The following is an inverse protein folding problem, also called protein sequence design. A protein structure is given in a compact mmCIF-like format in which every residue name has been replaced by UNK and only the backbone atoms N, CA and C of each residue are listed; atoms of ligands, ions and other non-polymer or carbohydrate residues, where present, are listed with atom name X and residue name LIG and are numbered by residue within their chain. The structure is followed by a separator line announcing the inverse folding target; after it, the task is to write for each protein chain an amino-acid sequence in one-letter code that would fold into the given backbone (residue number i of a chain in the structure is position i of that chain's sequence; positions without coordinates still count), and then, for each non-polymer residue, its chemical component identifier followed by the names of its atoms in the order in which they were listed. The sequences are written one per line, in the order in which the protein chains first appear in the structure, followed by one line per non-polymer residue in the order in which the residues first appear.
data_IF_826878862613
#
_entry.id   IF_826878862613
#
_cell.length_a   1.000
_cell.length_b   1.000
_cell.length_c   1.000
_cell.angle_alpha   90.00
_cell.angle_beta   90.00
_cell.angle_gamma   90.00
#
_symmetry.space_group_name_H-M   'P 1'
#
loop_
_entity.id
_entity.type
_entity.pdbx_description
1 polymer ?
#
# COMPACT_ATOMS: atom_id res chain seq x y z
N UNK A 1 16.23 -14.57 11.99
CA UNK A 1 16.42 -14.00 10.46
C UNK A 1 15.66 -13.49 9.96
N UNK A 2 15.36 -12.12 9.38
CA UNK A 2 14.36 -11.87 8.41
C UNK A 2 13.18 -12.08 7.71
N UNK A 3 11.67 -11.76 8.45
CA UNK A 3 10.55 -11.63 8.14
C UNK A 3 10.65 -10.45 6.94
N UNK A 4 11.12 -11.23 5.77
CA UNK A 4 11.01 -10.46 4.22
C UNK A 4 9.72 -9.89 4.23
N UNK A 5 9.24 -8.88 4.18
CA UNK A 5 7.99 -8.04 3.54
C UNK A 5 8.16 -8.47 1.98
N UNK A 6 7.55 -9.60 1.79
CA UNK A 6 6.99 -10.18 0.46
C UNK A 6 6.61 -8.66 -0.25
N UNK A 7 7.48 -8.05 -0.80
CA UNK A 7 6.88 -6.90 -1.93
C UNK A 7 6.13 -7.35 -3.21
N UNK A 8 4.60 -7.74 -2.64
CA UNK A 8 3.71 -8.78 -2.96
C UNK A 8 3.51 -7.97 -4.69
N UNK A 9 3.58 -8.59 -6.02
CA UNK A 9 3.05 -7.76 -6.86
C UNK A 9 1.41 -7.43 -6.71
N UNK A 10 1.08 -6.17 -7.57
CA UNK A 10 0.08 -5.70 -7.46
C UNK A 10 -0.65 -6.89 -7.69
N UNK A 11 -1.99 -7.14 -7.09
CA UNK A 11 -3.05 -7.64 -7.12
C UNK A 11 -3.41 -7.47 -8.90
N UNK A 12 -3.61 -5.54 -9.53
CA UNK A 12 -4.46 -5.40 -10.45
C UNK A 12 -3.82 -5.37 -11.59
N UNK A 13 -2.57 -4.78 -11.34
CA UNK A 13 -1.46 -5.06 -12.61
C UNK A 13 -0.27 -5.70 -12.59
N UNK A 14 -0.09 -6.54 -11.85
CA UNK A 14 0.73 -7.28 -11.57
C UNK A 14 2.66 -7.06 -11.51
N UNK A 15 2.35 -5.11 -11.33
CA UNK A 15 3.28 -4.92 -11.16
C UNK A 15 4.31 -5.22 -9.34
N UNK A 16 5.52 -5.45 -9.70
CA UNK A 16 6.64 -5.94 -8.52
C UNK A 16 6.78 -5.55 -7.69
N UNK A 17 7.22 -3.80 -8.05
CA UNK A 17 7.06 -2.90 -6.65
C UNK A 17 5.79 -2.37 -6.33
N UNK A 18 5.38 -2.73 -5.16
CA UNK A 18 4.37 -2.07 -4.05
C UNK A 18 4.83 -1.39 -3.20
N UNK A 19 4.70 -0.20 -3.27
CA UNK A 19 5.80 0.82 -2.10
C UNK A 19 5.00 0.70 -0.74
N UNK A 20 5.58 0.88 0.26
CA UNK A 20 4.96 1.62 1.21
C UNK A 20 4.10 3.16 1.47
N UNK A 21 3.60 3.47 2.25
CA UNK A 21 3.21 4.82 2.48
C UNK A 21 4.78 6.04 2.47
N UNK A 22 6.03 5.12 3.41
CA UNK A 22 6.87 5.94 3.92
C UNK A 22 7.78 6.20 2.43
N UNK A 23 7.77 5.51 1.59
CA UNK A 23 8.37 5.37 -0.12
C UNK A 23 7.98 5.90 -0.85
N UNK A 24 6.75 6.52 -0.40
CA UNK A 24 6.14 7.55 -1.80
C UNK A 24 6.82 8.93 -1.53
N UNK A 25 6.57 9.40 -2.53
CA UNK A 25 7.15 10.88 -3.03
C UNK A 25 5.93 11.58 -2.64
N UNK A 26 6.15 13.09 -2.12
CA UNK A 26 5.08 13.93 -1.31
C UNK A 26 4.19 14.20 -2.78
N UNK A 27 4.30 14.18 -3.93
CA UNK A 27 3.38 13.98 -5.32
C UNK A 27 2.47 13.09 -4.74
N UNK A 28 3.31 11.14 -4.88
CA UNK A 28 2.65 9.99 -4.44
C UNK A 28 1.60 10.01 -3.70
N UNK A 29 2.69 10.99 -2.50
CA UNK A 29 1.28 10.80 -0.79
C UNK A 29 -0.39 11.53 -1.40
N UNK A 30 0.20 12.83 -2.20
CA UNK A 30 -1.17 13.59 -3.01
C UNK A 30 -2.12 12.87 -3.88
N UNK A 31 -1.37 12.08 -4.66
CA UNK A 31 -2.30 11.09 -5.17
C UNK A 31 -2.77 9.71 -4.45
N UNK A 32 -2.15 9.08 -3.44
CA UNK A 32 -2.83 8.12 -1.97
C UNK A 32 -3.64 9.01 -1.57
N UNK A 33 -3.70 10.23 -1.04
CA UNK A 33 -4.68 10.61 0.06
C UNK A 33 -5.85 11.15 -1.09
N UNK A 34 -6.10 10.79 -2.27
CA UNK A 34 -7.29 11.04 -3.01
C UNK A 34 -7.98 9.79 -3.61
N UNK A 35 -7.61 8.81 -2.88
CA UNK A 35 -7.97 7.32 -3.28
C UNK A 35 -9.43 6.90 -2.49
N UNK A 36 -10.05 6.03 -3.19
CA UNK A 36 -11.41 5.70 -2.40
C UNK A 36 -11.21 5.19 -1.18
N UNK A 37 -9.87 4.74 -0.52
CA UNK A 37 -9.72 4.25 0.91
C UNK A 37 -9.63 5.21 1.20
N UNK A 38 -9.52 6.23 1.03
CA UNK A 38 -8.92 7.59 2.07
C UNK A 38 -10.65 7.99 2.75
N UNK A 39 -11.88 7.22 2.23
CA UNK A 39 -13.09 7.92 2.94
C UNK A 39 -13.45 6.53 4.05
N UNK A 40 -12.52 5.11 3.90
CA UNK A 40 -12.93 4.40 4.87
C UNK A 40 -11.63 4.37 6.13
N UNK A 41 -10.60 4.70 5.63
CA UNK A 41 -9.38 4.68 6.47
C UNK A 41 -8.56 5.50 6.84
N UNK A 42 -8.11 6.17 7.80
CA UNK A 42 -7.50 7.54 8.55
C UNK A 42 -6.26 7.47 8.08
N UNK A 43 -5.50 8.38 8.00
CA UNK A 43 -4.03 8.37 7.02
C UNK A 43 -3.42 7.41 8.06
N UNK A 44 -3.15 7.47 9.43
CA UNK A 44 -2.79 6.50 10.16
C UNK A 44 -2.71 5.15 9.81
N UNK A 45 -3.86 4.41 9.68
CA UNK A 45 -4.05 3.17 9.36
C UNK A 45 -3.37 2.83 8.08
N UNK A 46 -3.71 4.24 6.56
CA UNK A 46 -2.85 3.84 5.68
C UNK A 46 -1.28 4.02 5.68
N UNK A 47 -0.73 4.50 6.57
CA UNK A 47 0.82 4.22 6.96
C UNK A 47 1.09 2.74 6.97
N UNK A 48 0.06 1.78 7.14
CA UNK A 48 0.32 -0.01 7.02
C UNK A 48 0.21 -0.05 5.80
N UNK A 49 -0.31 0.28 5.01
CA UNK A 49 -1.18 0.32 3.82
C UNK A 49 0.47 -0.05 2.66
N UNK A 50 -0.33 -0.71 1.44
CA UNK A 50 0.75 -0.40 0.18
C UNK A 50 0.12 -0.65 -1.01
N UNK A 51 1.10 0.19 -1.65
CA UNK A 51 0.29 1.36 -3.14
C UNK A 51 0.91 0.78 -3.85
N UNK A 52 0.29 0.60 -5.32
CA UNK A 52 0.99 0.26 -6.60
C UNK A 52 1.33 1.96 -7.27
N UNK A 53 2.59 2.31 -7.29
CA UNK A 53 2.77 3.61 -7.90
C UNK A 53 2.12 3.51 -9.55
N UNK A 54 2.14 2.47 -10.15
CA UNK A 54 1.59 2.59 -11.49
C UNK A 54 0.13 2.74 -11.52
N UNK A 55 -0.81 1.61 -10.68
CA UNK A 55 -2.30 2.02 -10.52
C UNK A 55 -2.70 2.40 -9.75
N UNK A 56 -2.05 2.48 -8.57
CA UNK A 56 -2.79 3.10 -7.52
C UNK A 56 -3.83 2.36 -7.04
N UNK A 57 -3.91 0.74 -6.97
CA UNK A 57 -4.06 -0.35 -6.33
C UNK A 57 -3.65 0.10 -4.72
N UNK A 58 -4.62 0.12 -3.61
CA UNK A 58 -3.99 0.14 -2.64
C UNK A 58 -4.61 -0.89 -1.91
N UNK A 59 -3.42 -1.52 -1.05
CA UNK A 59 -3.78 -3.17 -0.35
C UNK A 59 -3.47 -3.14 0.91
N UNK A 60 -4.65 -3.14 1.69
CA UNK A 60 -4.10 -3.21 3.32
C UNK A 60 -3.55 -4.59 3.25
N UNK A 61 -2.85 -4.52 4.98
CA UNK A 61 -1.74 -5.17 5.54
C UNK A 61 -2.65 -6.74 6.08
N UNK A 62 -2.54 -7.84 5.43
CA UNK A 62 -3.25 -8.67 6.18
C UNK A 62 -2.95 -9.24 7.47
N UNK A 63 -3.46 -8.31 8.30
CA UNK A 63 -3.25 -8.33 9.35
C UNK A 63 -3.87 -9.70 10.22
N UNK A 64 -4.24 -11.06 9.83
CA UNK A 64 -4.96 -11.87 9.97
C UNK A 64 -4.62 -13.34 9.29
N UNK A 65 -3.24 -13.06 8.90
CA UNK A 65 -2.32 -14.73 8.18
C UNK A 65 -1.80 -14.98 9.65
N UNK A 66 -2.18 -15.55 10.92
CA UNK A 66 -1.96 -16.95 12.34
C UNK A 66 -3.15 -16.44 12.95
N UNK A 67 -4.15 -17.64 12.98
CA UNK A 67 -4.97 -18.44 13.23
C UNK A 67 -4.73 -19.91 13.39
#
# INVERSE_FOLDING_TARGET
MMKGFQRKMCPKCHFPQMKRWEELTDEEKFLAERLPMSATFTRREREKHTFCPRCWQEVVPDETADC
#
